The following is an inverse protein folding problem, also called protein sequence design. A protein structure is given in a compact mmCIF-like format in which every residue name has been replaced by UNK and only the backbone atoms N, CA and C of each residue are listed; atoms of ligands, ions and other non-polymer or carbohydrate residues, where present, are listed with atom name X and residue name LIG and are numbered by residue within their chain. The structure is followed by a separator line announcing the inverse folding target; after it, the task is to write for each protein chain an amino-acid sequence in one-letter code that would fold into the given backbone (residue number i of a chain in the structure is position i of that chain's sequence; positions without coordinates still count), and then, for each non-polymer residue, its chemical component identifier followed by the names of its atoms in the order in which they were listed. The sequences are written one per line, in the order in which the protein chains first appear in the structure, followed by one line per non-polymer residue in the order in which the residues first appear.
data_IF_489692949699
#
_entry.id   IF_489692949699
#
_cell.length_a   1.000
_cell.length_b   1.000
_cell.length_c   1.000
_cell.angle_alpha   90.00
_cell.angle_beta   90.00
_cell.angle_gamma   90.00
#
_symmetry.space_group_name_H-M   'P 1'
#
loop_
_entity.id
_entity.type
_entity.pdbx_description
1 polymer ?
#
# COMPACT_ATOMS: atom_id res chain seq x y z
N UNK A 1 33.62 -31.54 -30.12
CA UNK A 1 35.24 -32.04 -28.85
C UNK A 1 36.06 -30.47 -29.00
N UNK A 2 36.93 -30.29 -29.99
CA UNK A 2 38.39 -29.45 -30.25
C UNK A 2 37.31 -28.06 -30.24
N UNK A 3 36.12 -27.72 -30.70
CA UNK A 3 35.87 -26.38 -30.31
C UNK A 3 35.84 -25.76 -29.26
N UNK A 4 35.91 -26.95 -27.83
CA UNK A 4 35.36 -26.66 -25.86
C UNK A 4 36.87 -25.59 -25.32
N UNK A 5 38.05 -26.57 -26.38
CA UNK A 5 39.08 -25.73 -25.89
C UNK A 5 39.86 -25.02 -26.96
N UNK A 6 39.12 -24.14 -27.87
CA UNK A 6 39.51 -23.19 -28.35
C UNK A 6 39.96 -21.94 -27.74
N UNK A 7 41.06 -21.28 -28.47
CA UNK A 7 41.69 -20.31 -27.95
C UNK A 7 40.81 -18.89 -27.58
N UNK A 8 39.63 -18.80 -28.30
CA UNK A 8 38.87 -17.97 -28.11
C UNK A 8 37.48 -18.13 -27.71
N UNK A 9 37.45 -17.78 -26.60
CA UNK A 9 36.35 -17.57 -25.64
C UNK A 9 34.54 -17.60 -26.09
N UNK A 10 34.68 -16.70 -27.26
CA UNK A 10 33.61 -16.57 -27.83
C UNK A 10 33.05 -18.00 -28.84
N UNK A 11 33.98 -18.75 -28.94
CA UNK A 11 33.81 -19.98 -29.71
C UNK A 11 34.09 -21.28 -28.30
N UNK A 12 34.17 -21.13 -27.65
CA UNK A 12 34.08 -21.82 -26.69
C UNK A 12 32.87 -21.75 -25.88
N UNK A 13 31.89 -20.72 -25.91
CA UNK A 13 30.59 -20.28 -25.39
C UNK A 13 29.69 -21.13 -26.76
N UNK A 14 29.78 -20.89 -27.72
CA UNK A 14 28.82 -20.83 -28.47
C UNK A 14 28.72 -22.43 -28.70
N UNK A 15 30.13 -23.08 -28.89
CA UNK A 15 30.41 -24.82 -28.75
C UNK A 15 29.68 -25.07 -27.23
N UNK A 16 29.55 -24.38 -26.36
CA UNK A 16 28.79 -25.35 -24.94
C UNK A 16 27.21 -25.16 -25.23
N UNK A 17 27.10 -24.02 -25.90
CA UNK A 17 25.54 -23.94 -25.95
C UNK A 17 24.64 -24.76 -27.37
N UNK A 18 25.25 -24.83 -28.20
CA UNK A 18 24.75 -25.95 -28.82
C UNK A 18 25.08 -27.35 -28.52
N UNK A 19 25.85 -27.43 -27.87
CA UNK A 19 26.32 -29.18 -26.72
C UNK A 19 24.72 -29.28 -26.35
N UNK A 20 24.22 -27.97 -25.24
CA UNK A 20 23.39 -28.15 -24.56
C UNK A 20 21.85 -27.99 -25.38
N UNK A 21 22.27 -27.35 -26.56
CA UNK A 21 21.17 -27.76 -27.45
C UNK A 21 20.93 -28.79 -28.16
N UNK A 22 21.71 -29.79 -28.20
CA UNK A 22 22.14 -30.87 -28.96
C UNK A 22 20.96 -31.75 -27.77
N UNK A 23 21.41 -31.76 -26.35
CA UNK A 23 20.28 -32.47 -25.79
C UNK A 23 20.83 -33.70 -25.48
N UNK A 24 21.75 -34.48 -25.81
CA UNK A 24 22.26 -35.86 -26.28
C UNK A 24 23.38 -36.25 -25.15
N UNK A 25 23.16 -37.41 -24.03
CA UNK A 25 24.16 -37.78 -22.99
C UNK A 25 25.72 -37.57 -22.99
N UNK A 26 25.45 -37.82 -24.74
CA UNK A 26 27.32 -38.03 -25.18
C UNK A 26 27.79 -36.90 -25.48
N UNK A 27 27.16 -35.26 -25.04
CA UNK A 27 27.37 -34.29 -24.88
C UNK A 27 27.91 -34.11 -23.49
N UNK A 28 27.08 -34.83 -22.12
CA UNK A 28 27.38 -34.08 -20.67
C UNK A 28 28.92 -34.34 -20.49
N UNK A 29 29.69 -35.39 -20.80
CA UNK A 29 30.89 -35.05 -20.65
C UNK A 29 31.99 -34.16 -21.27
N UNK A 30 32.01 -33.76 -22.30
CA UNK A 30 32.39 -32.53 -22.66
C UNK A 30 32.17 -30.84 -21.95
N UNK A 31 31.03 -31.05 -21.46
CA UNK A 31 30.71 -30.13 -20.64
C UNK A 31 31.03 -29.98 -18.80
N UNK A 32 30.89 -30.91 -18.52
CA UNK A 32 31.79 -31.84 -17.62
C UNK A 32 33.17 -31.00 -17.28
N UNK A 33 33.81 -31.34 -18.06
CA UNK A 33 35.59 -30.71 -18.47
C UNK A 33 35.42 -29.65 -18.43
N UNK A 34 34.16 -28.68 -19.09
CA UNK A 34 34.53 -26.88 -19.14
C UNK A 34 33.91 -26.44 -17.49
N UNK A 35 33.65 -27.38 -16.20
CA UNK A 35 33.39 -27.16 -15.09
C UNK A 35 34.36 -26.60 -14.54
N UNK A 36 35.48 -27.73 -15.03
CA UNK A 36 37.03 -27.57 -14.32
C UNK A 36 38.19 -26.64 -14.51
N UNK A 37 37.62 -26.07 -15.44
CA UNK A 37 38.05 -24.48 -15.76
C UNK A 37 37.73 -23.64 -15.25
N UNK A 38 39.24 -22.95 -14.23
CA UNK A 38 39.42 -21.50 -13.09
C UNK A 38 38.63 -20.30 -13.85
N UNK A 39 37.67 -20.31 -14.81
CA UNK A 39 36.62 -19.30 -15.76
C UNK A 39 35.49 -19.53 -15.13
N UNK A 40 34.84 -18.55 -14.26
CA UNK A 40 33.16 -18.59 -13.80
C UNK A 40 32.52 -18.19 -14.76
N UNK A 41 32.80 -17.96 -15.99
CA UNK A 41 31.93 -17.30 -17.37
C UNK A 41 31.88 -18.66 -17.84
N UNK A 42 32.59 -19.56 -18.23
CA UNK A 42 32.69 -21.15 -18.61
C UNK A 42 32.21 -21.83 -17.70
N UNK A 43 32.04 -22.09 -16.62
CA UNK A 43 31.27 -23.04 -15.61
C UNK A 43 29.59 -22.61 -15.48
N UNK A 44 29.56 -21.34 -15.83
CA UNK A 44 28.27 -20.67 -15.47
C UNK A 44 27.64 -21.73 -17.10
N UNK A 45 28.15 -21.23 -18.36
CA UNK A 45 27.73 -22.10 -19.61
C UNK A 45 27.17 -23.29 -19.21
N UNK A 46 28.31 -23.61 -18.78
CA UNK A 46 28.33 -25.72 -18.59
C UNK A 46 27.10 -25.64 -17.99
N UNK A 47 27.30 -25.27 -16.48
CA UNK A 47 26.17 -25.30 -15.72
C UNK A 47 24.67 -25.21 -16.63
N UNK A 48 24.34 -24.25 -17.42
CA UNK A 48 23.60 -24.06 -17.99
C UNK A 48 23.04 -25.04 -19.00
N UNK A 49 23.81 -25.08 -20.21
CA UNK A 49 24.38 -26.51 -21.08
C UNK A 49 23.48 -27.80 -20.00
N UNK A 50 24.01 -28.00 -19.37
CA UNK A 50 24.02 -29.22 -18.38
C UNK A 50 22.47 -29.16 -18.08
N UNK A 51 21.64 -27.98 -17.40
CA UNK A 51 20.31 -27.72 -16.91
C UNK A 51 19.49 -27.98 -18.52
N UNK A 52 19.75 -26.98 -19.61
CA UNK A 52 19.01 -27.82 -20.96
C UNK A 52 19.27 -29.39 -21.50
N UNK A 53 19.61 -30.24 -20.91
CA UNK A 53 20.44 -31.67 -21.63
C UNK A 53 19.08 -32.02 -20.74
N UNK A 54 18.97 -31.61 -18.98
CA UNK A 54 17.83 -32.15 -18.45
C UNK A 54 17.63 -33.38 -17.94
N UNK A 55 18.83 -34.20 -18.26
CA UNK A 55 18.59 -35.53 -18.09
C UNK A 55 18.86 -36.03 -16.66
N UNK A 56 18.27 -37.05 -15.94
CA UNK A 56 19.30 -37.38 -14.94
C UNK A 56 20.29 -37.88 -14.84
N UNK A 57 21.18 -37.84 -15.75
CA UNK A 57 22.68 -37.84 -15.97
C UNK A 57 23.66 -37.13 -15.58
N UNK A 58 22.93 -35.98 -15.77
CA UNK A 58 24.00 -34.24 -15.61
C UNK A 58 23.43 -33.74 -14.37
N UNK A 59 22.35 -34.46 -13.51
CA UNK A 59 22.23 -34.48 -11.60
C UNK A 59 23.75 -34.39 -10.94
N UNK A 60 24.41 -35.79 -10.95
CA UNK A 60 25.55 -35.44 -10.23
C UNK A 60 26.60 -34.20 -10.49
N UNK A 61 27.01 -34.10 -11.90
CA UNK A 61 27.82 -32.83 -12.06
C UNK A 61 26.84 -31.44 -11.41
N UNK A 62 25.84 -31.44 -11.75
CA UNK A 62 24.97 -29.92 -11.51
C UNK A 62 25.01 -29.85 -10.12
N UNK A 63 25.13 -30.82 -9.32
CA UNK A 63 25.36 -31.18 -7.77
C UNK A 63 27.06 -30.76 -7.59
N UNK A 64 27.71 -31.09 -8.27
CA UNK A 64 29.31 -30.92 -7.66
C UNK A 64 29.09 -28.76 -7.85
N UNK A 65 28.21 -28.62 -8.96
CA UNK A 65 28.38 -27.08 -9.54
C UNK A 65 27.96 -26.42 -8.11
N UNK A 66 26.90 -27.00 -7.59
CA UNK A 66 26.60 -26.48 -6.15
C UNK A 66 27.55 -26.09 -4.67
N UNK A 67 28.57 -26.29 -4.95
CA UNK A 67 30.06 -25.96 -4.64
C UNK A 67 31.07 -25.29 -4.94
N UNK A 68 30.90 -24.62 -6.12
CA UNK A 68 31.20 -23.66 -6.80
C UNK A 68 31.72 -22.64 -5.96
N UNK A 69 32.79 -21.87 -6.38
CA UNK A 69 33.23 -20.98 -5.95
C UNK A 69 32.37 -19.66 -6.47
N UNK A 70 31.70 -19.23 -7.55
CA UNK A 70 30.75 -18.28 -8.50
C UNK A 70 29.57 -18.65 -7.63
N UNK A 71 28.96 -17.91 -7.55
CA UNK A 71 27.36 -17.66 -7.17
C UNK A 71 26.62 -18.17 -7.96
N UNK A 72 26.31 -17.21 -9.22
CA UNK A 72 26.10 -17.45 -10.34
C UNK A 72 26.05 -19.16 -10.72
N UNK A 73 27.56 -19.58 -11.11
CA UNK A 73 27.30 -21.29 -10.83
C UNK A 73 26.36 -21.87 -10.09
N UNK A 74 26.40 -21.60 -9.19
CA UNK A 74 25.67 -22.51 -7.84
C UNK A 74 24.52 -21.97 -8.19
N UNK A 75 23.98 -20.95 -8.26
CA UNK A 75 22.68 -20.67 -8.68
C UNK A 75 22.18 -20.86 -9.83
N UNK A 76 22.62 -20.98 -11.23
CA UNK A 76 22.37 -21.36 -12.30
C UNK A 76 22.10 -23.40 -12.24
N UNK A 77 22.98 -24.15 -11.65
CA UNK A 77 22.92 -25.57 -11.27
C UNK A 77 21.88 -25.63 -10.75
N UNK A 78 21.30 -25.10 -9.40
CA UNK A 78 20.61 -25.50 -8.57
C UNK A 78 18.68 -24.86 -9.23
N UNK A 79 18.76 -24.11 -9.86
CA UNK A 79 17.65 -24.13 -11.12
C UNK A 79 17.24 -24.94 -12.08
N UNK A 80 18.88 -25.78 -12.60
CA UNK A 80 18.79 -26.78 -13.33
C UNK A 80 18.57 -27.95 -12.82
N UNK A 81 18.60 -28.03 -11.42
CA UNK A 81 18.25 -29.53 -10.58
C UNK A 81 17.12 -29.35 -9.74
N UNK A 82 16.02 -27.98 -10.00
CA UNK A 82 15.03 -28.05 -9.57
C UNK A 82 13.76 -28.56 -10.78
N UNK A 83 14.41 -28.33 -12.12
CA UNK A 83 14.02 -28.26 -13.18
C UNK A 83 13.99 -29.76 -13.74
N UNK A 84 14.60 -30.32 -13.36
CA UNK A 84 14.99 -31.47 -14.39
C UNK A 84 13.83 -32.81 -13.14
N UNK A 85 13.94 -32.38 -12.19
CA UNK A 85 12.40 -32.84 -11.12
C UNK A 85 12.57 -34.07 -10.48
N UNK A 86 13.18 -34.64 -11.09
CA UNK A 86 13.14 -36.23 -10.35
C UNK A 86 13.86 -36.20 -8.82
N UNK A 87 12.88 -37.40 -7.92
CA UNK A 87 12.63 -37.40 -7.16
C UNK A 87 14.03 -38.03 -6.46
N UNK A 88 14.68 -38.79 -7.35
CA UNK A 88 15.64 -40.00 -7.23
C UNK A 88 16.85 -39.87 -6.89
N UNK A 89 17.08 -38.26 -6.62
CA UNK A 89 18.22 -37.58 -5.86
C UNK A 89 17.80 -36.64 -5.21
N UNK A 90 17.10 -36.38 -4.33
CA UNK A 90 17.10 -35.65 -3.45
C UNK A 90 18.06 -35.17 -2.26
N UNK A 91 18.34 -36.33 -1.88
CA UNK A 91 19.23 -36.60 -0.67
C UNK A 91 20.87 -35.87 -0.60
N UNK A 92 21.12 -35.31 -1.79
CA UNK A 92 22.33 -34.80 -1.99
C UNK A 92 21.81 -33.64 -2.00
N UNK A 93 20.64 -32.61 -2.55
CA UNK A 93 20.39 -31.40 -2.07
C UNK A 93 20.21 -31.25 -0.56
N UNK A 94 19.26 -32.38 0.10
CA UNK A 94 19.14 -32.44 1.34
C UNK A 94 20.40 -32.00 2.21
N UNK A 95 21.85 -32.88 2.32
CA UNK A 95 23.04 -33.02 2.27
C UNK A 95 23.35 -31.52 2.24
N UNK A 96 23.32 -30.66 1.20
CA UNK A 96 23.49 -29.13 1.21
C UNK A 96 23.16 -28.20 1.74
N UNK A 97 22.03 -28.31 3.06
CA UNK A 97 21.40 -27.59 3.62
C UNK A 97 21.91 -27.20 5.06
N UNK A 98 23.08 -28.33 5.04
CA UNK A 98 24.06 -28.35 6.28
C UNK A 98 25.46 -27.56 6.16
N UNK A 99 25.42 -27.05 4.98
CA UNK A 99 26.71 -26.61 4.28
C UNK A 99 27.31 -25.17 5.21
N UNK A 100 28.59 -24.96 5.25
CA UNK A 100 29.39 -23.95 6.30
C UNK A 100 28.49 -22.41 5.08
N UNK A 101 28.74 -22.79 4.01
CA UNK A 101 28.59 -21.27 3.00
C UNK A 101 26.63 -20.95 3.00
N UNK A 102 26.11 -20.14 3.66
CA UNK A 102 25.50 -19.56 3.54
C UNK A 102 24.59 -19.84 2.29
N UNK A 103 25.19 -19.32 1.28
CA UNK A 103 24.82 -19.04 -0.24
C UNK A 103 24.98 -20.65 -0.58
N UNK A 104 25.35 -21.67 -0.15
CA UNK A 104 24.72 -22.66 -0.78
C UNK A 104 23.79 -23.52 -0.28
N UNK A 105 23.37 -23.12 1.39
CA UNK A 105 21.85 -23.34 2.00
C UNK A 105 20.83 -23.01 1.53
N UNK A 106 20.91 -21.80 1.32
CA UNK A 106 19.75 -20.94 0.80
C UNK A 106 19.58 -21.36 -1.09
N UNK A 107 20.82 -21.56 -1.50
CA UNK A 107 19.87 -22.27 -3.30
C UNK A 107 19.19 -23.43 -3.08
N UNK A 108 20.33 -24.51 -2.25
CA UNK A 108 19.35 -26.23 -1.89
C UNK A 108 18.49 -25.94 -1.37
N UNK A 109 17.78 -24.97 -0.39
CA UNK A 109 16.28 -24.81 0.20
C UNK A 109 15.62 -24.62 -1.13
N UNK A 110 16.17 -23.21 -2.44
CA UNK A 110 15.53 -22.87 -3.06
C UNK A 110 15.16 -24.39 -4.76
N UNK A 111 16.24 -24.92 -4.44
CA UNK A 111 16.14 -26.07 -5.44
C UNK A 111 14.91 -27.26 -4.89
N UNK A 112 14.91 -27.31 -3.41
CA UNK A 112 13.92 -28.12 -3.03
C UNK A 112 12.97 -28.20 -3.05
N UNK A 113 12.28 -26.46 -2.62
CA UNK A 113 11.21 -25.93 -2.94
C UNK A 113 10.72 -26.30 -4.11
N UNK A 114 11.07 -26.25 -5.37
CA UNK A 114 10.86 -26.38 -6.98
C UNK A 114 10.41 -27.78 -6.97
N UNK A 115 11.20 -28.80 -6.86
CA UNK A 115 11.04 -30.52 -6.74
C UNK A 115 9.68 -30.40 -6.00
N UNK A 116 9.03 -29.80 -4.95
CA UNK A 116 8.03 -30.06 -4.16
C UNK A 116 7.75 -31.26 -4.04
N UNK A 117 8.61 -31.70 -3.06
CA UNK A 117 8.82 -33.30 -2.61
C UNK A 117 8.65 -33.01 -0.79
N UNK A 118 7.77 -34.38 0.15
CA UNK A 118 7.65 -34.21 1.41
C UNK A 118 8.99 -34.68 1.77
N UNK A 119 10.05 -35.14 1.26
CA UNK A 119 10.85 -35.82 2.06
C UNK A 119 11.92 -34.47 2.22
N UNK A 120 11.30 -33.30 1.54
CA UNK A 120 12.41 -31.78 2.07
C UNK A 120 11.67 -31.53 3.23
N UNK A 121 10.86 -31.62 3.86
CA UNK A 121 9.81 -30.98 4.71
C UNK A 121 11.00 -31.05 6.11
N UNK A 122 11.12 -31.55 6.44
CA UNK A 122 11.90 -31.95 8.06
C UNK A 122 12.87 -31.29 7.32
N UNK A 123 14.05 -31.17 6.77
CA UNK A 123 14.98 -30.58 6.54
C UNK A 123 14.91 -29.26 6.27
N UNK A 124 14.00 -29.08 5.92
CA UNK A 124 13.54 -27.43 5.60
C UNK A 124 13.20 -26.69 7.25
N UNK A 125 12.37 -27.32 7.38
CA UNK A 125 12.01 -27.00 8.72
C UNK A 125 13.24 -26.90 9.51
N UNK A 126 14.37 -27.61 9.51
CA UNK A 126 15.36 -27.14 10.25
C UNK A 126 16.05 -25.86 10.05
N UNK A 127 16.00 -25.63 8.61
CA UNK A 127 16.35 -24.54 7.72
C UNK A 127 15.91 -23.27 8.17
N UNK A 128 14.59 -23.35 8.79
CA UNK A 128 13.47 -22.13 9.22
C UNK A 128 14.28 -21.90 10.49
N UNK A 129 15.51 -21.91 11.31
CA UNK A 129 16.26 -21.39 12.35
C UNK A 129 17.66 -21.00 12.01
N UNK A 130 17.94 -21.17 10.80
CA UNK A 130 19.10 -20.70 10.24
C UNK A 130 19.62 -19.46 11.04
N UNK A 131 21.27 -19.18 11.22
CA UNK A 131 21.52 -17.80 10.80
C UNK A 131 21.26 -16.86 10.43
N UNK A 132 21.20 -17.14 8.86
CA UNK A 132 21.37 -16.60 8.17
C UNK A 132 19.76 -16.29 7.48
N UNK A 133 18.93 -14.83 7.64
CA UNK A 133 18.05 -14.73 7.12
C UNK A 133 17.56 -15.45 5.56
N UNK A 134 18.56 -15.08 4.70
CA UNK A 134 18.30 -15.37 3.56
C UNK A 134 17.87 -16.93 3.46
N UNK A 135 18.65 -17.77 3.88
CA UNK A 135 17.91 -19.45 4.47
C UNK A 135 16.80 -19.59 5.03
N UNK A 136 16.78 -18.34 5.65
CA UNK A 136 15.33 -19.00 6.28
C UNK A 136 13.99 -18.50 5.79
N UNK A 137 14.48 -17.37 4.52
CA UNK A 137 13.69 -16.49 3.97
C UNK A 137 13.34 -18.25 2.89
N UNK A 138 14.43 -18.69 2.16
CA UNK A 138 14.19 -19.84 0.65
C UNK A 138 13.77 -20.79 1.70
N UNK A 139 13.85 -21.37 3.08
CA UNK A 139 13.42 -22.42 3.50
C UNK A 139 11.83 -22.23 3.62
N UNK A 140 11.30 -20.76 4.11
CA UNK A 140 9.61 -20.35 4.09
C UNK A 140 9.45 -20.56 2.53
N UNK A 141 9.73 -20.00 1.90
CA UNK A 141 9.08 -20.02 0.52
C UNK A 141 9.29 -21.55 -0.18
N UNK A 142 9.88 -22.30 0.46
CA UNK A 142 10.25 -23.65 -0.22
C UNK A 142 8.79 -24.33 0.64
N UNK A 143 8.58 -24.43 1.80
CA UNK A 143 7.78 -25.27 2.18
C UNK A 143 6.31 -23.93 1.81
N UNK A 144 6.19 -23.06 1.61
CA UNK A 144 4.89 -22.76 0.92
C UNK A 144 4.90 -23.57 -0.21
N UNK A 145 5.79 -23.92 -1.00
CA UNK A 145 6.01 -23.91 -2.20
C UNK A 145 5.27 -25.46 -2.16
N UNK A 146 5.93 -26.34 -1.43
CA UNK A 146 5.51 -27.62 -1.20
C UNK A 146 3.64 -27.68 -0.40
N UNK A 147 3.54 -26.80 0.60
CA UNK A 147 2.09 -26.67 0.78
C UNK A 147 1.54 -27.62 1.66
N UNK A 148 1.89 -28.77 1.65
CA UNK A 148 0.98 -29.93 2.96
C UNK A 148 1.18 -29.46 3.97
N UNK A 149 0.08 -30.09 5.15
CA UNK A 149 -0.37 -29.16 6.55
C UNK A 149 0.62 -29.74 6.94
N UNK A 150 1.83 -30.69 7.18
CA UNK A 150 2.76 -30.32 7.94
C UNK A 150 3.37 -29.08 7.81
N UNK A 151 3.41 -28.14 6.70
CA UNK A 151 4.15 -27.08 7.01
C UNK A 151 3.89 -25.70 7.65
N UNK A 152 2.47 -25.93 7.57
CA UNK A 152 1.99 -25.05 8.29
C UNK A 152 2.12 -24.66 10.04
N UNK A 153 2.23 -25.45 10.74
CA UNK A 153 2.99 -25.11 12.41
C UNK A 153 4.03 -24.23 12.13
N UNK A 154 5.29 -25.32 11.72
CA UNK A 154 6.66 -24.25 11.11
C UNK A 154 6.38 -23.05 10.93
N UNK A 155 5.31 -22.34 9.91
CA UNK A 155 5.54 -21.33 9.07
C UNK A 155 4.37 -20.59 9.82
N UNK A 156 3.66 -21.02 10.47
CA UNK A 156 3.17 -20.04 11.66
C UNK A 156 4.23 -19.59 12.54
N UNK A 157 4.89 -20.30 13.22
CA UNK A 157 5.68 -19.89 14.07
C UNK A 157 6.86 -19.05 13.79
N UNK A 158 7.01 -19.15 12.68
CA UNK A 158 8.10 -18.08 11.93
C UNK A 158 7.62 -16.89 11.31
N UNK A 159 6.23 -16.45 11.81
CA UNK A 159 5.63 -14.94 11.94
C UNK A 159 6.09 -14.36 13.04
N UNK A 160 6.79 -15.37 13.97
CA UNK A 160 6.99 -14.28 15.39
C UNK A 160 8.97 -13.88 14.80
N UNK A 161 9.29 -14.38 14.18
CA UNK A 161 10.65 -14.14 13.58
C UNK A 161 11.43 -12.11 13.58
N UNK A 162 12.18 -12.49 14.13
CA UNK A 162 12.97 -10.98 14.40
C UNK A 162 13.28 -10.35 13.05
N UNK A 163 13.42 -10.98 12.15
CA UNK A 163 13.82 -10.38 10.53
C UNK A 163 12.24 -10.01 9.89
N UNK A 164 12.10 -8.80 9.62
CA UNK A 164 10.45 -8.61 8.71
C UNK A 164 10.46 -9.22 7.69
N UNK A 165 11.52 -9.53 6.99
CA UNK A 165 10.95 -10.11 5.75
C UNK A 165 11.44 -11.23 5.76
N UNK A 166 11.58 -12.22 6.63
CA UNK A 166 11.25 -13.66 7.26
C UNK A 166 9.50 -13.65 7.22
N UNK A 167 9.17 -12.87 8.33
CA UNK A 167 7.80 -12.51 8.75
C UNK A 167 6.90 -12.20 7.42
N UNK A 168 7.14 -11.44 6.53
CA UNK A 168 6.81 -11.27 5.19
C UNK A 168 6.72 -12.64 4.61
N UNK A 169 7.37 -13.25 4.10
CA UNK A 169 7.81 -14.33 3.73
C UNK A 169 7.04 -15.83 4.37
N UNK A 170 6.65 -15.91 5.44
CA UNK A 170 6.36 -16.89 6.49
C UNK A 170 4.48 -16.45 6.14
N UNK A 171 4.09 -15.47 6.02
CA UNK A 171 2.71 -14.35 5.95
C UNK A 171 2.19 -14.90 4.17
N UNK A 172 3.48 -14.80 3.46
CA UNK A 172 3.08 -15.09 1.74
C UNK A 172 2.74 -16.39 1.53
N UNK A 173 4.01 -17.00 2.26
CA UNK A 173 3.71 -18.38 2.00
C UNK A 173 2.11 -19.24 3.01
N UNK A 174 1.77 -19.04 4.10
CA UNK A 174 0.93 -19.18 4.59
C UNK A 174 -0.48 -18.92 3.96
N UNK A 175 -0.96 -17.60 3.12
CA UNK A 175 -1.46 -16.89 2.18
C UNK A 175 -1.57 -17.50 1.01
N UNK A 176 -0.51 -18.33 0.33
CA UNK A 176 -0.83 -19.40 -0.62
C UNK A 176 -1.27 -20.33 -0.16
N UNK A 177 -1.04 -21.35 0.77
CA UNK A 177 -1.38 -22.73 1.14
C UNK A 177 -3.41 -22.14 1.39
N UNK A 178 -3.15 -21.30 2.08
CA UNK A 178 -4.82 -20.54 1.81
C UNK A 178 -5.65 -21.05 3.39
N UNK A 179 -4.86 -22.15 4.18
CA UNK A 179 -5.27 -22.52 5.35
C UNK A 179 -6.07 -21.54 6.71
N UNK A 180 -7.25 -22.05 7.02
CA UNK A 180 -7.73 -21.31 8.58
C UNK A 180 -7.20 -21.58 9.62
N UNK A 181 -6.29 -22.14 9.75
CA UNK A 181 -5.72 -22.65 11.06
C UNK A 181 -4.68 -21.72 11.14
N UNK A 182 -3.97 -20.93 10.11
CA UNK A 182 -3.19 -19.65 9.93
C UNK A 182 -3.59 -18.31 10.62
N UNK A 183 -5.08 -18.18 10.50
CA UNK A 183 -5.87 -16.52 10.72
C UNK A 183 -5.38 -15.86 11.48
N UNK A 184 -6.02 -16.88 13.20
CA UNK A 184 -5.29 -16.44 14.40
C UNK A 184 -3.95 -15.29 14.38
N UNK A 185 -3.22 -16.36 14.11
CA UNK A 185 -1.86 -15.93 13.85
C UNK A 185 -1.23 -13.99 12.71
N UNK A 186 -2.69 -14.21 11.64
CA UNK A 186 -2.10 -13.74 10.41
C UNK A 186 -2.41 -12.44 10.91
N UNK A 187 -4.17 -11.97 11.58
CA UNK A 187 -4.38 -11.01 12.45
C UNK A 187 -3.55 -11.06 13.11
N UNK A 188 -2.55 -11.35 14.10
CA UNK A 188 -2.04 -10.91 14.83
C UNK A 188 -0.77 -10.31 14.58
N UNK A 189 -0.28 -10.20 13.08
CA UNK A 189 0.24 -9.47 12.30
C UNK A 189 -0.31 -7.77 11.88
N UNK A 190 -1.40 -8.05 12.01
CA UNK A 190 -2.07 -6.59 11.51
C UNK A 190 -1.73 -5.62 12.43
N UNK A 191 -1.11 -5.90 14.06
CA UNK A 191 -0.33 -5.19 14.96
C UNK A 191 0.96 -4.89 14.69
N UNK A 192 1.64 -5.95 13.52
CA UNK A 192 2.89 -5.64 13.88
C UNK A 192 3.53 -4.05 13.32
N UNK A 193 4.68 -4.34 13.98
CA UNK A 193 5.34 -2.78 14.17
C UNK A 193 6.38 -2.40 12.37
N UNK A 194 6.59 -3.14 11.46
CA UNK A 194 6.50 -2.44 10.55
C UNK A 194 5.24 -3.00 9.28
N UNK A 195 5.38 -1.62 8.90
CA UNK A 195 4.23 -1.59 7.88
C UNK A 195 4.20 -2.36 6.88
N UNK A 196 5.30 -2.87 6.14
CA UNK A 196 5.25 -4.36 4.58
C UNK A 196 4.76 -5.67 5.77
N UNK A 197 5.06 -5.72 6.84
CA UNK A 197 4.21 -7.04 7.64
C UNK A 197 2.52 -7.14 7.85
N UNK A 198 2.27 -5.99 7.93
CA UNK A 198 0.92 -5.89 8.17
C UNK A 198 0.33 -5.62 6.78
N UNK A 199 0.42 -4.86 5.84
CA UNK A 199 0.47 -4.91 4.42
C UNK A 199 0.14 -6.57 4.35
N UNK A 200 1.32 -7.78 4.16
CA UNK A 200 1.49 -8.72 3.89
C UNK A 200 0.78 -9.70 4.84
N UNK A 201 0.27 -9.25 6.17
CA UNK A 201 -0.82 -9.89 6.74
C UNK A 201 -2.19 -10.12 6.26
N UNK A 202 -2.60 -8.43 5.95
CA UNK A 202 -3.55 -8.61 4.99
C UNK A 202 -4.23 -8.72 4.01
N UNK A 203 -3.19 -9.40 2.63
CA UNK A 203 -2.96 -9.97 2.01
C UNK A 203 -3.29 -11.38 2.21
N UNK A 204 -2.35 -12.13 2.71
CA UNK A 204 -2.47 -13.04 3.20
C UNK A 204 -3.98 -14.01 3.61
N UNK A 205 -4.71 -12.78 4.26
CA UNK A 205 -5.78 -13.07 5.57
C UNK A 205 -7.27 -12.67 4.00
N UNK A 206 -6.44 -11.79 3.08
CA UNK A 206 -7.41 -11.66 1.63
C UNK A 206 -7.10 -13.09 1.05
N UNK A 207 -6.27 -13.67 0.87
CA UNK A 207 -6.14 -14.58 0.16
C UNK A 207 -6.77 -16.11 0.69
N UNK A 208 -6.84 -16.44 2.22
CA UNK A 208 -7.43 -16.90 2.55
C UNK A 208 -9.03 -17.00 2.55
N UNK A 209 -9.71 -16.10 2.37
CA UNK A 209 -10.76 -15.27 1.81
C UNK A 209 -12.26 -15.68 2.84
N UNK A 210 -11.90 -16.24 3.86
CA UNK A 210 -12.87 -16.47 5.16
C UNK A 210 -13.53 -15.45 5.67
N UNK A 211 -15.04 -15.62 6.31
CA UNK A 211 -15.68 -13.97 7.14
C UNK A 211 -14.69 -13.90 8.29
N UNK A 212 -14.20 -14.85 8.77
CA UNK A 212 -13.72 -14.68 10.02
C UNK A 212 -12.40 -13.34 9.95
N UNK A 213 -12.06 -13.31 8.40
CA UNK A 213 -11.09 -12.21 8.18
C UNK A 213 -11.46 -10.62 8.05
N UNK A 214 -13.06 -10.67 7.69
CA UNK A 214 -13.32 -9.60 7.43
C UNK A 214 -13.51 -8.42 8.46
N UNK A 215 -13.62 -8.78 10.02
CA UNK A 215 -13.83 -7.69 10.99
C UNK A 215 -12.10 -7.48 11.08
N UNK A 216 -11.25 -8.23 11.15
CA UNK A 216 -10.01 -7.90 11.69
C UNK A 216 -9.22 -6.68 10.28
N UNK A 217 -9.65 -6.88 9.08
CA UNK A 217 -9.83 -6.32 7.76
C UNK A 217 -10.27 -4.81 8.02
N UNK A 218 -11.16 -4.81 8.45
CA UNK A 218 -12.21 -3.39 8.74
C UNK A 218 -11.46 -2.73 9.84
N UNK A 219 -11.12 -3.22 10.49
CA UNK A 219 -10.26 -2.49 11.47
C UNK A 219 -9.08 -1.85 10.86
N UNK A 220 -8.32 -3.03 9.91
CA UNK A 220 -7.45 -1.98 9.61
C UNK A 220 -7.05 -1.13 8.46
N UNK A 221 -8.83 -0.85 7.76
CA UNK A 221 -8.96 0.57 7.30
C UNK A 221 -8.09 1.48 8.28
N UNK A 222 -8.28 1.50 9.14
CA UNK A 222 -7.95 2.65 10.43
C UNK A 222 -6.90 2.80 10.83
N UNK A 223 -5.69 1.74 9.82
CA UNK A 223 -4.02 2.09 10.39
C UNK A 223 -3.59 3.45 9.64
N UNK A 224 -2.46 3.42 10.29
CA UNK A 224 -1.93 5.30 10.48
C UNK A 224 -1.33 5.08 8.82
N UNK A 225 -0.58 4.10 8.40
CA UNK A 225 -0.29 4.32 7.25
C UNK A 225 -1.04 3.91 5.76
N UNK A 226 -1.12 4.55 4.86
CA UNK A 226 -2.19 4.66 3.43
C UNK A 226 -2.03 3.25 2.89
N UNK A 227 -0.26 2.29 2.83
CA UNK A 227 -0.49 1.59 1.91
C UNK A 227 -0.90 0.57 2.71
N UNK A 228 -0.68 0.15 3.82
CA UNK A 228 -1.70 -1.17 4.71
C UNK A 228 -3.09 -0.59 4.61
N UNK A 229 -3.34 0.33 4.63
CA UNK A 229 -5.17 0.49 4.62
C UNK A 229 -5.70 0.73 2.89
N UNK A 230 -5.01 0.44 2.28
CA UNK A 230 -5.40 0.40 0.53
C UNK A 230 -5.37 -1.57 0.78
N UNK A 231 -4.69 -1.93 1.17
CA UNK A 231 -4.04 -3.47 1.03
C UNK A 231 -5.53 -4.03 2.07
N UNK A 232 -5.54 -3.35 3.02
CA UNK A 232 -6.77 -3.90 3.52
C UNK A 232 -8.00 -3.81 2.59
N UNK A 233 -8.34 -2.66 2.56
CA UNK A 233 -9.37 -2.65 1.44
C UNK A 233 -9.43 -3.60 -0.54
N UNK A 234 -8.47 -3.93 -0.22
CA UNK A 234 -8.40 -4.76 -1.55
C UNK A 234 -8.26 -6.19 -1.07
N UNK A 235 -7.93 -6.38 0.21
CA UNK A 235 -7.98 -7.95 0.99
C UNK A 235 -9.32 -8.47 1.22
N UNK A 236 -10.80 -6.97 1.35
CA UNK A 236 -11.78 -6.80 1.36
C UNK A 236 -12.49 -7.17 0.33
N UNK A 237 -11.85 -6.69 -1.04
CA UNK A 237 -12.50 -6.85 -2.16
C UNK A 237 -12.31 -8.39 -2.42
N UNK A 238 -11.24 -8.86 -2.20
CA UNK A 238 -10.65 -10.14 -2.36
C UNK A 238 -11.93 -11.15 -1.60
N UNK A 239 -12.20 -11.42 -0.50
CA UNK A 239 -13.08 -11.87 0.26
C UNK A 239 -14.27 -12.15 -0.70
N UNK A 240 -14.65 -11.05 -0.99
CA UNK A 240 -15.93 -11.22 -2.06
C UNK A 240 -17.28 -12.08 -1.53
N UNK A 241 -17.63 -11.15 -0.20
CA UNK A 241 -18.83 -11.88 0.40
C UNK A 241 -19.70 -10.55 0.67
N UNK A 242 -21.25 -11.31 0.75
CA UNK A 242 -22.27 -10.19 1.17
C UNK A 242 -22.22 -9.16 2.64
N UNK A 243 -21.49 -10.49 3.42
CA UNK A 243 -21.29 -10.42 4.83
C UNK A 243 -20.68 -8.96 5.24
N UNK A 244 -19.89 -8.43 4.11
CA UNK A 244 -18.75 -7.50 3.58
C UNK A 244 -19.46 -6.00 3.53
N UNK A 245 -20.60 -6.56 3.18
CA UNK A 245 -21.34 -5.20 2.96
C UNK A 245 -21.93 -4.07 4.02
N UNK A 246 -22.59 -4.64 4.96
CA UNK A 246 -23.20 -4.20 6.05
C UNK A 246 -22.04 -3.59 7.22
N UNK A 247 -20.68 -3.96 7.24
CA UNK A 247 -20.02 -3.94 7.72
C UNK A 247 -18.83 -2.19 6.96
N UNK A 248 -18.39 -2.81 6.40
CA UNK A 248 -18.29 -1.51 5.04
C UNK A 248 -18.93 -0.18 5.42
N UNK A 249 -20.10 -0.28 4.89
CA UNK A 249 -21.19 0.86 5.58
C UNK A 249 -21.13 1.06 7.03
N UNK A 250 -21.39 0.36 7.85
CA UNK A 250 -21.21 1.20 9.18
C UNK A 250 -19.87 1.69 9.50
N UNK A 251 -18.41 1.23 8.53
CA UNK A 251 -17.43 1.86 9.34
C UNK A 251 -17.42 3.65 8.51
N UNK A 252 -17.96 3.33 7.24
CA UNK A 252 -18.03 4.72 6.81
C UNK A 252 -18.65 5.95 7.28
N UNK A 253 -20.05 5.30 7.73
CA UNK A 253 -20.91 6.26 9.03
C UNK A 253 -20.23 6.76 9.88
N UNK A 254 -18.97 6.45 10.44
CA UNK A 254 -17.90 6.99 11.11
C UNK A 254 -17.55 8.24 11.65
N UNK A 255 -17.85 9.04 11.80
CA UNK A 255 -17.72 10.54 11.57
C UNK A 255 -16.26 10.28 11.84
N UNK A 256 -15.23 10.36 12.59
CA UNK A 256 -13.78 9.60 12.38
C UNK A 256 -13.31 9.34 11.03
N UNK A 257 -13.81 8.18 10.84
CA UNK A 257 -13.70 7.99 9.46
C UNK A 257 -13.48 8.91 7.54
N UNK A 258 -15.21 9.20 8.17
CA UNK A 258 -15.49 10.32 6.84
C UNK A 258 -14.99 11.71 7.24
N UNK A 259 -14.48 12.10 8.20
CA UNK A 259 -13.67 13.31 8.53
C UNK A 259 -12.13 13.60 8.40
N UNK A 260 -11.65 12.23 8.17
CA UNK A 260 -10.18 12.52 8.04
C UNK A 260 -9.32 13.30 6.98
N UNK A 261 -8.14 13.82 6.86
CA UNK A 261 -8.22 14.20 5.27
C UNK A 261 -7.62 13.02 4.12
N UNK A 262 -8.10 11.64 4.91
CA UNK A 262 -7.84 10.33 4.22
C UNK A 262 -9.00 10.50 2.83
N UNK A 263 -9.62 11.14 1.94
CA UNK A 263 -10.38 11.35 1.09
C UNK A 263 -9.76 10.47 0.24
N UNK A 264 -8.48 10.01 -0.39
CA UNK A 264 -8.72 8.68 -1.22
C UNK A 264 -9.11 7.12 -0.30
N UNK A 265 -8.34 7.26 0.95
CA UNK A 265 -8.93 5.68 1.37
C UNK A 265 -10.56 5.36 1.61
N UNK A 266 -11.24 7.23 1.96
CA UNK A 266 -12.32 7.13 2.44
C UNK A 266 -13.35 6.45 0.53
N UNK A 267 -12.77 6.99 -0.45
CA UNK A 267 -13.14 6.93 -1.43
C UNK A 267 -12.73 5.38 -1.91
N UNK A 268 -11.91 4.65 -1.62
CA UNK A 268 -11.14 3.44 -2.18
C UNK A 268 -12.04 2.77 -1.19
N UNK A 269 -12.51 2.71 0.02
CA UNK A 269 -13.70 1.76 0.92
C UNK A 269 -14.99 1.80 -0.06
N UNK A 270 -15.72 3.05 -0.57
CA UNK A 270 -16.45 3.18 -1.22
C UNK A 270 -16.27 2.74 -2.69
N UNK A 271 -15.82 2.82 -3.55
CA UNK A 271 -15.25 1.79 -4.48
C UNK A 271 -15.04 0.39 -4.42
N UNK A 272 -14.27 0.10 -2.92
CA UNK A 272 -14.57 -1.70 -2.54
C UNK A 272 -16.05 -2.18 -2.31
N UNK A 273 -16.91 -1.20 -1.73
CA UNK A 273 -18.55 -1.42 -1.74
C UNK A 273 -19.30 -1.91 -2.83
N UNK A 274 -18.77 -0.86 -3.67
CA UNK A 274 -19.46 -0.78 -5.12
C UNK A 274 -19.24 -1.68 -5.48
N UNK A 275 -17.88 -2.85 -5.83
CA UNK A 275 -17.68 -3.29 -6.60
C UNK A 275 -18.32 -4.86 -5.94
N UNK A 276 -18.39 -4.74 -4.89
CA UNK A 276 -18.96 -6.05 -3.97
C UNK A 276 -20.25 -5.88 -4.39
N UNK A 277 -21.22 -4.90 -4.25
CA UNK A 277 -22.44 -4.87 -4.43
C UNK A 277 -23.28 -4.91 -6.29
N UNK A 278 -21.83 -4.91 -6.78
CA UNK A 278 -22.53 -4.97 -8.46
C UNK A 278 -22.37 -6.55 -8.61
N UNK A 279 -21.06 -7.09 -8.06
CA UNK A 279 -21.23 -8.59 -8.13
C UNK A 279 -22.37 -9.11 -7.47
N UNK A 280 -22.72 -9.37 -6.29
CA UNK A 280 -24.08 -9.46 -5.80
C UNK A 280 -25.36 -9.15 -6.33
N UNK A 281 -25.56 -7.95 -7.14
CA UNK A 281 -26.82 -6.93 -7.43
C UNK A 281 -27.37 -6.94 -6.62
N UNK A 282 -26.72 -6.69 -5.48
CA UNK A 282 -27.57 -6.20 -4.31
C UNK A 282 -27.53 -4.37 -4.72
N UNK A 283 -29.01 -4.26 -5.00
CA UNK A 283 -29.17 -2.48 -5.26
C UNK A 283 -29.77 -2.12 -4.07
N UNK A 284 -28.47 -1.75 -3.19
CA UNK A 284 -28.62 -0.80 -1.98
C UNK A 284 -28.78 0.65 -2.14
N UNK A 285 -29.75 1.20 -2.29
CA UNK A 285 -29.38 2.69 -2.60
C UNK A 285 -28.27 3.65 -1.94
N UNK A 286 -27.05 4.01 -1.85
CA UNK A 286 -26.72 5.04 -1.43
C UNK A 286 -25.74 5.30 -0.06
N UNK A 287 -24.72 4.81 -0.27
CA UNK A 287 -23.58 5.29 0.36
C UNK A 287 -23.45 7.26 0.00
N UNK A 288 -24.03 8.16 -0.05
CA UNK A 288 -23.89 9.36 -0.42
C UNK A 288 -23.38 10.13 0.64
N UNK A 289 -21.85 10.12 0.66
CA UNK A 289 -21.28 10.67 0.96
C UNK A 289 -22.05 12.57 1.24
N UNK A 290 -22.31 12.82 2.62
CA UNK A 290 -22.38 14.42 2.71
C UNK A 290 -21.39 15.23 1.31
N UNK A 291 -22.05 15.63 0.65
CA UNK A 291 -21.39 16.65 -1.15
C UNK A 291 -19.80 17.33 0.23
N UNK A 292 -18.99 17.03 -0.22
CA UNK A 292 -17.88 18.08 -0.05
C UNK A 292 -18.34 19.22 -0.49
N UNK A 293 -18.21 19.99 1.01
CA UNK A 293 -18.55 21.38 0.67
C UNK A 293 -17.77 22.03 -0.90
N UNK A 294 -18.26 22.07 -2.01
CA UNK A 294 -17.75 23.49 -3.08
C UNK A 294 -15.93 23.36 -2.99
N UNK A 295 -15.81 22.94 -3.42
CA UNK A 295 -13.47 23.50 -3.67
C UNK A 295 -13.97 25.05 -4.12
N UNK A 296 -14.34 25.71 -3.13
CA UNK A 296 -14.05 27.45 -3.46
C UNK A 296 -12.48 27.81 -4.58
N UNK A 297 -12.41 27.78 -5.65
CA UNK A 297 -11.06 27.90 -6.52
C UNK A 297 -11.12 29.78 -6.43
N UNK A 298 -12.10 30.03 -6.74
CA UNK A 298 -12.37 31.91 -5.99
C UNK A 298 -12.06 32.28 -5.09
N UNK A 299 -11.33 33.06 -4.38
CA UNK A 299 -11.22 33.61 -3.10
C UNK A 299 -12.15 34.66 -3.01
N UNK A 300 -12.85 34.68 -2.24
CA UNK A 300 -14.35 35.34 -1.92
C UNK A 300 -13.57 36.31 -0.43
N UNK A 301 -14.22 38.05 -1.10
CA UNK A 301 -13.74 39.10 -0.41
C UNK A 301 -14.91 39.10 0.22
N UNK A 302 -14.90 39.09 1.43
CA UNK A 302 -15.88 39.58 2.52
C UNK A 302 -15.52 40.54 3.52
N UNK A 303 -16.22 41.90 3.34
CA UNK A 303 -15.63 42.95 4.58
C UNK A 303 -16.70 42.53 5.26
N UNK A 304 -16.14 42.67 6.89
CA UNK A 304 -17.43 43.01 7.94
C UNK A 304 -16.49 44.17 8.36
N UNK A 305 -17.94 45.00 8.77
CA UNK A 305 -17.31 46.49 9.85
C UNK A 305 -18.53 46.07 10.93
N UNK A 306 -17.95 45.93 11.79
CA UNK A 306 -18.50 45.58 13.37
C UNK A 306 -18.37 46.92 13.63
N UNK A 307 -19.47 46.98 14.66
CA UNK A 307 -19.43 48.28 16.11
C UNK A 307 -19.83 49.63 15.09
N UNK A 308 -20.05 49.54 13.76
CA UNK A 308 -20.81 50.81 12.90
C UNK A 308 -21.09 51.56 13.78
N UNK A 309 -20.98 52.73 13.95
CA UNK A 309 -21.40 54.13 14.42
C UNK A 309 -21.09 55.30 13.87
N UNK A 310 -21.80 55.52 13.00
CA UNK A 310 -21.84 56.55 12.43
C UNK A 310 -22.47 57.77 12.54
N UNK A 311 -22.60 59.05 12.72
CA UNK A 311 -22.88 60.11 13.50
C UNK A 311 -23.45 61.25 12.64
N UNK A 312 -23.00 61.53 11.38
CA UNK A 312 -23.43 62.59 10.59
C UNK A 312 -22.06 61.94 9.37
N UNK A 313 -23.10 62.66 7.90
CA UNK A 313 -22.80 62.44 6.71
C UNK A 313 -21.33 62.94 6.38
N UNK A 314 -20.54 63.41 7.26
CA UNK A 314 -19.74 64.05 6.48
C UNK A 314 -18.40 63.35 7.12
N UNK A 315 -18.90 62.94 8.22
CA UNK A 315 -18.06 61.20 9.40
C UNK A 315 -18.60 60.39 8.17
N UNK A 316 -19.41 60.13 7.70
CA UNK A 316 -19.62 59.02 6.92
C UNK A 316 -18.68 59.01 5.48
N UNK A 317 -18.87 60.18 4.66
CA UNK A 317 -17.72 60.44 3.76
C UNK A 317 -16.30 60.54 3.95
N UNK A 318 -15.59 60.95 5.63
CA UNK A 318 -14.40 60.50 5.55
C UNK A 318 -13.87 58.89 5.75
N UNK A 319 -14.68 58.24 6.02
CA UNK A 319 -14.37 57.13 6.44
C UNK A 319 -14.70 56.24 5.64
N UNK A 320 -15.79 56.35 4.30
CA UNK A 320 -15.97 55.41 3.56
C UNK A 320 -14.88 55.33 2.50
N UNK A 321 -14.25 56.81 2.47
CA UNK A 321 -13.22 57.13 1.70
C UNK A 321 -11.97 56.93 1.84
N UNK A 322 -11.25 57.01 3.52
CA UNK A 322 -10.27 56.41 4.00
C UNK A 322 -10.39 54.38 3.66
N UNK A 323 -11.80 54.33 3.65
CA UNK A 323 -11.77 52.24 4.03
C UNK A 323 -11.58 52.29 2.54
N UNK A 324 -11.99 52.53 1.49
CA UNK A 324 -11.73 52.28 0.13
C UNK A 324 -10.34 52.35 -0.37
N UNK A 325 -9.73 53.78 -0.08
CA UNK A 325 -8.12 53.47 -0.26
C UNK A 325 -7.37 52.72 0.73
N UNK A 326 -7.88 52.35 1.83
CA UNK A 326 -6.80 51.29 2.20
C UNK A 326 -6.82 49.93 1.84
N UNK A 327 -8.47 49.82 1.16
CA UNK A 327 -9.02 48.00 0.60
C UNK A 327 -8.21 48.43 -0.53
N UNK A 328 -7.82 49.01 -1.74
CA UNK A 328 -7.30 48.85 -2.82
C UNK A 328 -5.96 49.45 -2.69
N UNK A 329 -5.65 50.23 -1.81
CA UNK A 329 -3.82 50.48 -2.57
C UNK A 329 -3.47 49.64 -1.13
N UNK A 330 -3.88 49.42 0.65
CA UNK A 330 -2.67 48.69 1.02
C UNK A 330 -3.27 47.33 1.06
N UNK A 331 -4.62 46.91 0.82
CA UNK A 331 -4.78 45.44 0.50
C UNK A 331 -4.97 44.99 -0.55
N UNK A 332 -4.78 46.10 -1.78
CA UNK A 332 -5.31 45.63 -3.05
C UNK A 332 -6.28 44.40 -3.44
N UNK A 333 -7.24 44.56 -2.84
CA UNK A 333 -8.71 44.50 -2.74
C UNK A 333 -9.40 44.26 -4.26
N UNK A 334 -9.54 43.03 -5.10
CA UNK A 334 -10.04 43.59 -6.50
C UNK A 334 -11.43 43.70 -6.32
N UNK A 335 -12.29 43.31 -5.76
CA UNK A 335 -14.15 43.37 -5.45
C UNK A 335 -14.19 42.91 -4.09
N UNK A 336 -15.79 43.07 -3.73
CA UNK A 336 -16.08 42.62 -2.75
C UNK A 336 -17.42 41.83 -3.05
N UNK A 337 -17.75 40.27 -2.56
CA UNK A 337 -18.51 39.67 -2.72
C UNK A 337 -19.68 39.70 -2.03
N UNK A 338 -19.16 40.29 -1.02
CA UNK A 338 -20.16 40.48 0.30
C UNK A 338 -20.17 41.32 1.42
N UNK A 339 -21.06 42.51 1.84
CA UNK A 339 -20.64 43.53 2.88
C UNK A 339 -21.52 43.15 4.06
N UNK A 340 -20.99 42.97 5.41
CA UNK A 340 -21.48 42.72 6.36
C UNK A 340 -21.65 43.85 7.38
N UNK A 341 -22.26 44.44 7.32
CA UNK A 341 -22.64 45.86 8.45
C UNK A 341 -23.41 45.60 9.65
N UNK A 342 -22.53 45.71 11.05
CA UNK A 342 -22.93 45.64 12.14
C UNK A 342 -22.84 47.22 12.89
N UNK A 343 -23.51 47.43 13.96
CA UNK A 343 -23.57 48.52 14.32
C UNK A 343 -25.02 49.80 14.50
N UNK A 344 -25.11 50.34 14.60
CA UNK A 344 -26.04 51.66 15.29
C UNK A 344 -27.27 52.18 13.40
N UNK A 345 -27.42 51.04 13.13
CA UNK A 345 -27.27 51.00 11.39
C UNK A 345 -28.76 51.08 11.02
N UNK A 346 -29.42 49.96 12.28
CA UNK A 346 -31.10 49.66 11.67
C UNK A 346 -31.78 50.56 12.97
N UNK A 347 -32.94 49.70 13.69
CA UNK A 347 -33.71 49.70 14.45
C UNK A 347 -33.91 50.78 15.14
N UNK A 348 -32.46 50.94 15.73
CA UNK A 348 -32.83 52.24 17.23
C UNK A 348 -31.94 53.63 15.97
N UNK A 349 -31.71 53.59 15.19
CA UNK A 349 -31.13 54.67 14.43
C UNK A 349 -31.78 56.04 14.58
N UNK A 350 -31.56 56.47 14.61
CA UNK A 350 -31.96 58.09 14.23
C UNK A 350 -31.84 58.70 13.11
N UNK A 351 -32.86 59.66 12.69
CA UNK A 351 -32.79 60.30 11.02
C UNK A 351 -31.88 60.28 10.47
N UNK A 352 -30.41 61.24 11.41
CA UNK A 352 -29.25 61.59 11.16
C UNK A 352 -28.25 60.65 10.99
N UNK A 353 -28.17 59.54 12.11
CA UNK A 353 -27.30 58.35 11.68
C UNK A 353 -28.07 57.42 10.45
N UNK A 354 -29.10 57.39 10.23
CA UNK A 354 -29.63 56.74 9.11
C UNK A 354 -28.82 57.32 7.71
N UNK A 355 -29.22 58.55 7.78
CA UNK A 355 -28.75 59.14 6.68
C UNK A 355 -27.28 59.00 6.63
N UNK A 356 -26.80 59.21 7.48
CA UNK A 356 -24.72 59.20 7.66
C UNK A 356 -24.80 57.64 7.07
N UNK A 357 -25.08 56.56 7.54
CA UNK A 357 -25.08 55.22 7.05
C UNK A 357 -25.75 54.99 5.74
N UNK A 358 -26.67 55.57 5.15
CA UNK A 358 -26.97 55.03 3.56
C UNK A 358 -25.66 56.17 3.54
N UNK A 359 -25.09 57.19 3.39
CA UNK A 359 -24.07 58.37 2.28
C UNK A 359 -22.67 56.99 2.74
N UNK A 360 -22.64 56.47 3.68
CA UNK A 360 -21.39 55.89 4.15
C UNK A 360 -21.41 54.69 2.93
N UNK A 361 -22.47 53.72 3.09
CA UNK A 361 -23.09 53.03 1.46
C UNK A 361 -22.49 53.21 0.16
N UNK A 362 -23.54 54.54 -0.13
CA UNK A 362 -23.14 55.47 -1.16
C UNK A 362 -22.43 55.57 -2.03
N UNK A 363 -20.95 56.16 -0.74
CA UNK A 363 -19.78 56.35 -1.32
C UNK A 363 -18.90 54.70 -1.77
N UNK A 364 -19.34 54.39 -0.69
CA UNK A 364 -18.60 52.71 -0.81
C UNK A 364 -18.78 52.03 -1.79
N UNK A 365 -19.99 52.14 -2.30
CA UNK A 365 -19.91 51.07 -3.59
C UNK A 365 -20.29 52.04 -4.59
N UNK A 366 -19.46 53.19 -4.70
CA UNK A 366 -18.51 53.97 -6.47
C UNK A 366 -17.59 52.89 -6.47
N UNK A 367 -16.39 52.83 -5.26
CA UNK A 367 -15.01 52.08 -5.54
C UNK A 367 -15.53 50.48 -5.43
N UNK A 368 -16.49 49.93 -4.71
CA UNK A 368 -17.07 48.49 -4.27
C UNK A 368 -18.15 47.78 -4.58
N UNK A 369 -18.76 48.19 -5.94
CA UNK A 369 -20.37 48.23 -6.66
C UNK A 369 -20.83 47.10 -5.91
N UNK A 370 -22.01 46.63 -5.50
CA UNK A 370 -22.64 45.39 -4.69
C UNK A 370 -23.87 45.25 -5.24
N UNK A 371 -24.49 44.13 -5.34
CA UNK A 371 -26.06 43.89 -5.48
C UNK A 371 -26.51 44.14 -3.79
N UNK A 372 -27.96 44.32 -4.21
CA UNK A 372 -28.69 44.83 -2.25
C UNK A 372 -28.46 43.31 -1.56
N UNK A 373 -28.46 42.04 -2.29
CA UNK A 373 -28.26 40.39 -1.86
C UNK A 373 -27.06 40.08 -1.26
N UNK A 374 -25.81 40.95 -2.10
CA UNK A 374 -24.94 40.82 -1.11
C UNK A 374 -24.35 41.79 0.01
N UNK A 375 -25.56 42.46 0.41
CA UNK A 375 -25.21 43.45 1.80
C UNK A 375 -26.29 42.66 2.98
N UNK A 376 -25.68 42.61 4.07
CA UNK A 376 -26.22 42.10 4.98
C UNK A 376 -25.84 42.96 6.21
N UNK A 377 -27.02 43.18 6.56
CA UNK A 377 -27.32 44.48 8.00
C UNK A 377 -27.37 43.67 8.88
N UNK A 378 -26.54 43.34 9.91
CA UNK A 378 -26.81 42.86 10.62
C UNK A 378 -27.06 43.80 12.16
N UNK A 379 -28.16 43.44 13.54
CA UNK A 379 -28.50 44.27 13.94
C UNK A 379 -27.30 44.49 15.44
N UNK A 380 -26.64 46.12 15.40
CA UNK A 380 -25.96 46.20 16.23
C UNK A 380 -26.63 45.84 17.83
N UNK A 381 -25.28 45.94 18.94
CA UNK A 381 -25.29 45.80 20.15
C UNK A 381 -26.52 45.64 21.10
N UNK A 382 -27.16 47.29 20.30
CA UNK A 382 -27.88 48.62 20.85
C UNK A 382 -29.62 47.96 20.42
N UNK A 383 -29.58 46.90 18.82
CA UNK A 383 -30.60 46.50 18.96
C UNK A 383 -30.94 44.84 19.43
N UNK A 384 -29.54 43.90 19.90
CA UNK A 384 -30.25 43.27 20.43
C UNK A 384 -31.22 42.94 21.76
N UNK A 385 -32.76 42.63 21.79
CA UNK A 385 -33.40 41.84 22.83
C UNK A 385 -32.62 41.07 23.47
N UNK A 386 -31.94 41.91 24.73
CA UNK A 386 -30.95 41.21 25.84
C UNK A 386 -31.62 40.11 26.71
N UNK A 387 -32.95 40.24 27.15
CA UNK A 387 -33.86 39.47 27.15
C UNK A 387 -34.32 37.84 26.36
N UNK A 388 -34.18 37.77 25.14
CA UNK A 388 -34.35 37.07 24.28
C UNK A 388 -32.72 36.13 24.48
N UNK A 389 -31.80 37.24 24.05
CA UNK A 389 -30.47 36.42 24.32
C UNK A 389 -29.96 35.50 25.12
N UNK A 390 -30.52 36.31 26.09
CA UNK A 390 -30.27 35.37 27.82
C UNK A 390 -30.76 34.03 27.93
N UNK A 391 -31.75 33.92 27.23
CA UNK A 391 -32.78 32.60 27.60
C UNK A 391 -32.01 31.70 26.30
N UNK A 392 -31.49 31.82 25.44
CA UNK A 392 -30.95 30.96 24.70
C UNK A 392 -28.97 30.76 24.92
N UNK A 393 -28.74 31.34 25.89
CA UNK A 393 -27.63 30.60 27.06
C UNK A 393 -27.69 30.32 28.13
N UNK A 394 -29.57 29.63 28.35
CA UNK A 394 -29.71 28.65 28.97
C UNK A 394 -30.55 27.11 28.84
N UNK A 395 -30.21 27.06 27.42
CA UNK A 395 -30.45 25.78 26.87
C UNK A 395 -29.18 25.28 26.37
#
# INVERSE_FOLDING_TARGET
MKLLDDDHYSVRIRAADALGKIGTEATINPLIKLLDYNDFFMGRIAAEALGNIGTEATIDPLIKCLNDHDYDVRRIAAYALGNIGTKAKINPLIKLLDHDDSSVRRIAAEALGKIGTEAAIDPLIKCLNDHDKYVRICAAEALGNIGTEATIDPLIKLLDDHDKYVRICAAYALGNIGTEAAIDTLIKLLDDHDKYVRIRGAEALGKIGTEATIDPLIKLLDDEDYDVRSSAAKALVKIDTEATIPKLINRLKKEEFSATHYNYIFQETINTLNAIQERYQIYNPIYSPKPNPPKLTQTMYILHLSDLHITSPEQATLWSNQLAQDLIQDLQIPHLDALILSGDIANYSTPEEYQAAQQFLDNLGQDFPLDPKQIVLVPGNHDLNWKLAKRGYQL
#
